data_IF_893198284325
#
_entry.id   IF_893198284325
#
_cell.length_a   1.000
_cell.length_b   1.000
_cell.length_c   1.000
_cell.angle_alpha   90.00
_cell.angle_beta   90.00
_cell.angle_gamma   90.00
#
_symmetry.space_group_name_H-M   'P 1'
#
loop_
_entity.id
_entity.type
_entity.pdbx_description
1 polymer ?
#
# COMPACT_ATOMS: atom_id res chain seq x y z
N UNK A 1 19.16 16.26 -0.82
CA UNK A 1 18.27 16.42 -1.52
C UNK A 1 17.21 16.07 -0.53
N UNK A 2 15.58 16.78 -0.44
CA UNK A 2 14.84 16.89 0.52
C UNK A 2 14.11 17.77 -0.11
N UNK A 3 12.13 17.37 0.43
CA UNK A 3 10.76 17.44 0.34
C UNK A 3 10.66 17.28 -1.11
N UNK A 4 11.45 18.28 -2.36
CA UNK A 4 10.99 18.60 -3.44
C UNK A 4 10.80 16.90 -4.02
N UNK A 5 12.17 15.97 -3.99
CA UNK A 5 12.27 14.55 -4.24
C UNK A 5 10.56 13.88 -3.72
N UNK A 6 10.08 13.99 -2.48
CA UNK A 6 9.45 13.47 -1.94
C UNK A 6 7.96 14.08 -2.92
N UNK A 7 7.55 15.15 -3.05
CA UNK A 7 6.66 16.03 -3.80
C UNK A 7 6.73 15.46 -5.27
N UNK A 8 7.79 14.94 -6.01
CA UNK A 8 7.99 14.36 -7.26
C UNK A 8 7.30 13.36 -7.36
N UNK A 9 7.73 12.13 -6.43
CA UNK A 9 7.47 11.05 -5.73
C UNK A 9 6.28 10.37 -5.74
N UNK A 10 5.61 11.53 -4.83
CA UNK A 10 4.04 11.81 -4.35
C UNK A 10 3.11 11.66 -5.57
N UNK A 11 3.48 12.70 -6.47
CA UNK A 11 2.54 12.98 -7.68
C UNK A 11 2.75 12.21 -9.10
N UNK A 12 3.60 11.29 -9.05
CA UNK A 12 4.04 10.76 -10.06
C UNK A 12 3.20 9.13 -9.67
N UNK A 13 2.73 8.64 -8.11
CA UNK A 13 1.35 8.00 -7.94
C UNK A 13 0.42 8.42 -8.64
N UNK A 14 -0.84 7.33 -9.00
CA UNK A 14 -1.79 7.44 -9.44
C UNK A 14 -2.71 7.83 -8.22
N UNK A 15 -3.90 8.36 -8.41
CA UNK A 15 -4.71 9.23 -7.20
C UNK A 15 -5.01 7.84 -6.14
N UNK A 16 -5.42 6.98 -6.66
CA UNK A 16 -6.16 5.59 -5.92
C UNK A 16 -4.81 4.91 -5.31
N UNK A 17 -3.53 5.03 -5.44
CA UNK A 17 -2.29 4.56 -4.56
C UNK A 17 -1.87 5.58 -3.60
N UNK A 18 -2.26 7.13 -3.71
CA UNK A 18 -1.56 7.67 -2.28
C UNK A 18 -2.01 7.56 -1.19
N UNK A 19 -3.56 7.18 -0.99
CA UNK A 19 -4.30 6.72 -0.33
C UNK A 19 -3.96 5.03 0.40
N UNK A 20 -3.37 4.52 -0.33
CA UNK A 20 -3.29 3.09 0.43
C UNK A 20 -1.83 2.91 0.76
N UNK A 21 -1.37 1.99 1.28
CA UNK A 21 -0.19 1.63 2.29
C UNK A 21 1.04 1.07 0.88
N UNK A 22 2.16 1.86 1.17
CA UNK A 22 3.21 1.84 0.15
C UNK A 22 4.67 1.71 1.09
N UNK A 23 4.20 2.38 1.92
CA UNK A 23 5.93 2.39 2.96
C UNK A 23 5.94 1.45 4.23
N UNK A 24 6.78 1.44 5.31
CA UNK A 24 7.06 0.11 6.01
C UNK A 24 8.24 0.89 6.81
N UNK A 25 8.08 1.18 8.32
CA UNK A 25 8.94 1.63 9.02
C UNK A 25 8.48 0.97 10.49
N UNK A 26 9.23 0.49 10.53
CA UNK A 26 9.29 -0.53 12.15
C UNK A 26 8.20 -1.65 11.93
N UNK A 27 7.16 -1.21 12.75
CA UNK A 27 5.62 -1.87 12.70
C UNK A 27 4.48 -1.37 12.03
N UNK A 28 4.99 -0.30 11.29
CA UNK A 28 3.89 0.37 10.83
C UNK A 28 3.89 0.50 9.56
N UNK A 29 2.60 0.54 8.88
CA UNK A 29 2.76 1.14 7.42
C UNK A 29 1.84 2.75 7.08
N UNK A 30 2.81 3.27 6.12
CA UNK A 30 2.07 4.62 5.78
C UNK A 30 2.14 4.51 4.24
N UNK A 31 1.03 5.42 4.19
CA UNK A 31 -0.10 5.70 2.52
C UNK A 31 1.19 6.82 2.38
N UNK A 32 1.29 7.15 1.00
CA UNK A 32 2.28 7.92 0.00
C UNK A 32 1.72 9.22 0.82
N UNK A 33 0.20 9.52 1.14
CA UNK A 33 -0.08 11.16 1.16
C UNK A 33 0.42 11.05 2.93
N UNK A 34 0.10 10.05 3.93
CA UNK A 34 0.65 10.41 5.31
C UNK A 34 2.45 10.45 5.50
N UNK A 35 3.11 9.74 4.23
CA UNK A 35 4.56 10.03 4.46
C UNK A 35 4.91 11.43 3.88
N UNK A 36 4.34 12.28 2.85
CA UNK A 36 4.71 13.40 2.29
C UNK A 36 3.98 14.17 3.99
N UNK A 37 2.94 14.21 4.42
CA UNK A 37 2.64 15.01 5.68
C UNK A 37 3.75 14.94 7.03
N UNK A 38 4.41 13.62 7.14
CA UNK A 38 5.08 13.40 8.10
C UNK A 38 6.59 14.61 7.70
N UNK A 39 6.94 14.31 6.50
CA UNK A 39 8.00 14.80 5.76
C UNK A 39 8.02 16.26 6.13
N UNK A 40 6.59 16.76 5.25
CA UNK A 40 6.43 18.33 5.57
C UNK A 40 6.66 18.76 7.17
N UNK A 41 6.23 18.10 7.89
CA UNK A 41 5.96 18.70 9.37
C UNK A 41 7.72 18.68 10.14
N UNK A 42 8.40 17.69 9.41
CA UNK A 42 9.74 17.89 9.69
C UNK A 42 9.90 16.74 11.29
N UNK A 43 9.01 15.89 11.03
CA UNK A 43 9.11 14.78 12.26
C UNK A 43 10.39 13.96 12.20
N UNK A 44 10.49 13.08 13.02
CA UNK A 44 11.47 11.70 12.84
C UNK A 44 10.98 10.86 12.40
N UNK A 45 9.85 10.09 12.06
CA UNK A 45 9.16 9.39 11.41
C UNK A 45 9.04 9.94 9.56
N UNK A 46 8.93 11.26 9.50
CA UNK A 46 8.96 11.74 8.36
C UNK A 46 10.64 11.49 7.41
N UNK A 47 11.67 12.09 8.61
CA UNK A 47 13.10 11.50 7.56
C UNK A 47 12.83 10.26 7.61
N UNK A 48 12.80 9.22 8.56
CA UNK A 48 12.81 7.72 8.38
C UNK A 48 12.05 7.75 6.87
N UNK A 49 11.00 7.87 6.53
CA UNK A 49 10.09 8.02 5.16
C UNK A 49 10.65 8.36 4.23
N UNK A 50 11.01 9.56 4.40
CA UNK A 50 11.97 10.41 3.25
C UNK A 50 13.46 9.20 2.95
N UNK A 51 14.37 9.22 4.11
CA UNK A 51 15.44 8.11 3.40
C UNK A 51 14.67 6.51 2.73
N UNK A 52 13.15 6.41 3.22
CA UNK A 52 13.13 5.26 2.65
C UNK A 52 12.84 4.99 1.27
N UNK A 53 12.01 6.64 0.61
CA UNK A 53 11.96 7.00 -0.44
C UNK A 53 13.19 6.98 -1.47
N UNK A 54 14.07 7.85 -0.58
CA UNK A 54 15.48 7.79 -1.37
C UNK A 54 16.36 6.90 -1.50
N UNK A 55 16.16 5.88 -0.98
CA UNK A 55 17.13 4.60 -1.32
C UNK A 55 16.33 3.55 -2.07
N UNK A 56 15.14 4.19 -2.86
CA UNK A 56 13.86 2.98 -3.19
C UNK A 56 14.01 1.84 -2.63
N UNK A 57 13.79 2.06 -1.01
CA UNK A 57 13.47 1.05 -0.10
C UNK A 57 11.86 0.94 -0.06
N UNK A 58 11.27 0.60 -0.38
CA UNK A 58 9.75 0.37 0.03
C UNK A 58 9.29 -0.96 0.26
N UNK A 59 8.68 -1.45 1.39
CA UNK A 59 7.73 -2.54 2.12
C UNK A 59 8.97 -3.49 1.68
N UNK A 60 9.69 -4.14 2.93
CA UNK A 60 10.23 -5.28 3.01
C UNK A 60 9.68 -6.40 2.67
N UNK A 61 8.50 -6.98 3.21
CA UNK A 61 7.14 -7.52 3.03
C UNK A 61 6.23 -7.15 2.35
N UNK A 62 5.86 -8.08 1.30
CA UNK A 62 5.12 -7.51 -0.10
C UNK A 62 3.58 -8.34 0.31
N UNK A 63 3.92 -9.33 1.41
CA UNK A 63 2.42 -10.03 1.71
C UNK A 63 1.65 -9.62 3.04
N UNK A 64 2.59 -8.86 3.74
CA UNK A 64 2.28 -8.03 5.04
C UNK A 64 1.76 -6.88 3.98
N UNK A 65 2.09 -5.76 3.24
CA UNK A 65 1.72 -4.96 2.65
C UNK A 65 0.18 -5.13 1.29
N UNK A 66 0.47 -6.34 0.93
CA UNK A 66 -0.66 -6.70 0.54
C UNK A 66 -1.77 -6.98 1.26
N UNK A 67 -1.72 -7.52 2.18
CA UNK A 67 -2.61 -7.43 3.86
C UNK A 67 -2.99 -6.14 3.90
N UNK A 68 -2.56 -5.44 4.47
CA UNK A 68 -2.58 -3.81 4.70
C UNK A 68 -3.60 -3.28 3.89
N UNK A 69 -2.82 -3.09 2.06
CA UNK A 69 -4.04 -2.68 1.39
C UNK A 69 -5.03 -3.13 1.40
N UNK A 70 -5.53 -4.63 0.96
CA UNK A 70 -6.79 -5.10 0.57
C UNK A 70 -7.48 -4.74 1.85
N UNK A 71 -7.01 -5.00 3.17
CA UNK A 71 -8.14 -4.38 4.69
C UNK A 71 -8.31 -2.96 4.25
N UNK A 72 -7.54 -1.84 3.68
CA UNK A 72 -7.88 -0.32 3.89
C UNK A 72 -8.98 -0.81 2.46
N UNK A 73 -9.06 -1.35 1.42
CA UNK A 73 -9.88 -1.08 0.43
C UNK A 73 -10.75 -2.42 0.62
N UNK A 74 -10.85 -2.75 1.53
CA UNK A 74 -12.51 -3.61 2.20
C UNK A 74 -13.04 -3.07 2.79
N UNK A 75 -12.36 -2.02 4.08
CA UNK A 75 -12.92 -1.08 4.70
C UNK A 75 -13.62 0.27 3.68
N UNK A 76 -13.35 0.52 3.02
CA UNK A 76 -13.43 1.78 1.88
C UNK A 76 -14.41 0.95 0.89
N UNK A 77 -14.92 -0.56 0.48
CA UNK A 77 -15.51 -0.82 -0.46
C UNK A 77 -17.29 -1.10 0.37
N UNK A 78 -18.33 -0.64 -0.15
CA UNK A 78 -19.39 -0.63 0.44
C UNK A 78 -20.21 -1.75 0.28
N UNK A 79 -20.01 -2.33 -1.05
CA UNK A 79 -20.68 -3.35 -1.57
C UNK A 79 -19.96 -5.01 -1.01
N UNK A 80 -20.99 -5.90 -1.56
CA UNK A 80 -20.76 -7.66 -1.38
C UNK A 80 -19.97 -7.68 -2.53
N UNK A 81 -18.71 -8.74 -1.92
CA UNK A 81 -18.39 -8.89 -3.68
C UNK A 81 -18.21 -10.34 -3.85
N UNK A 82 -19.08 -10.52 -4.94
CA UNK A 82 -19.58 -11.92 -5.54
C UNK A 82 -18.14 -12.61 -5.80
N UNK A 83 -18.14 -13.86 -5.15
CA UNK A 83 -17.09 -14.62 -6.25
C UNK A 83 -17.68 -15.06 -7.74
N UNK A 84 -17.02 -15.72 -8.31
CA UNK A 84 -17.42 -17.02 -9.49
C UNK A 84 -17.84 -18.40 -8.78
N UNK A 85 -17.36 -18.42 -7.63
CA UNK A 85 -18.51 -19.49 -7.08
C UNK A 85 -19.31 -19.19 -6.89
N UNK A 86 -20.35 -18.17 -7.07
CA UNK A 86 -21.84 -17.69 -6.71
C UNK A 86 -22.02 -17.71 -5.11
N UNK A 87 -20.94 -17.20 -4.51
CA UNK A 87 -20.44 -16.53 -2.77
C UNK A 87 -21.14 -15.48 -3.12
N UNK A 88 -21.76 -14.81 -2.39
CA UNK A 88 -21.24 -13.41 -1.79
C UNK A 88 -20.87 -12.88 -0.41
N UNK A 89 -20.25 -12.22 -0.56
CA UNK A 89 -19.03 -12.19 0.89
C UNK A 89 -19.21 -10.94 0.99
N UNK A 90 -19.50 -10.14 2.44
CA UNK A 90 -19.27 -8.32 3.02
C UNK A 90 -17.74 -8.24 3.06
N UNK A 91 -17.44 -7.06 2.77
CA UNK A 91 -16.06 -6.11 2.78
C UNK A 91 -15.71 -6.90 4.41
N UNK A 92 -16.78 -6.97 5.28
CA UNK A 92 -16.20 -7.52 7.06
C UNK A 92 -16.10 -8.57 6.91
N UNK A 93 -16.54 -9.49 6.33
CA UNK A 93 -16.75 -11.08 6.62
C UNK A 93 -15.25 -11.40 5.89
N UNK A 94 -14.48 -11.00 4.74
CA UNK A 94 -12.76 -11.11 3.86
C UNK A 94 -12.57 -10.20 4.60
N UNK A 95 -12.55 -9.04 5.73
CA UNK A 95 -11.31 -8.25 6.23
C UNK A 95 -11.36 -9.41 7.64
N UNK A 96 -12.36 -10.14 8.11
CA UNK A 96 -12.21 -10.84 8.91
C UNK A 96 -11.62 -12.08 8.87
N UNK A 97 -12.03 -12.87 7.50
CA UNK A 97 -10.94 -14.26 7.30
C UNK A 97 -9.72 -13.88 6.92
N UNK A 98 -9.38 -12.44 6.37
CA UNK A 98 -7.79 -12.26 6.32
C UNK A 98 -7.11 -12.39 7.30
N UNK A 99 -7.59 -11.28 8.39
CA UNK A 99 -7.31 -11.07 9.76
C UNK A 99 -6.95 -12.32 10.60
N UNK A 100 -8.20 -13.52 10.73
CA UNK A 100 -7.74 -14.83 11.30
C UNK A 100 -6.81 -15.84 10.16
N UNK A 101 -6.26 -15.40 9.37
CA UNK A 101 -5.32 -15.98 8.14
C UNK A 101 -6.03 -17.10 7.43
N UNK A 102 -7.40 -17.54 7.17
CA UNK A 102 -8.19 -18.06 6.47
C UNK A 102 -8.24 -17.84 4.98
N UNK A 103 -6.95 -18.12 3.94
CA UNK A 103 -6.25 -17.91 2.94
C UNK A 103 -7.73 -19.24 2.47
N UNK A 104 -8.94 -18.62 1.43
CA UNK A 104 -9.76 -19.35 0.71
C UNK A 104 -9.19 -18.73 -0.47
N UNK A 105 -9.76 -19.67 -1.44
CA UNK A 105 -8.89 -19.43 -3.10
C UNK A 105 -9.46 -18.15 -3.61
N UNK A 106 -10.22 -17.19 -2.77
CA UNK A 106 -10.53 -15.86 -3.44
C UNK A 106 -10.13 -14.86 -2.78
N UNK A 107 -9.66 -15.47 -1.32
CA UNK A 107 -8.72 -14.36 -1.05
C UNK A 107 -7.28 -14.27 -1.32
N UNK A 108 -6.76 -15.50 -1.56
CA UNK A 108 -5.34 -16.01 -2.19
C UNK A 108 -5.23 -15.13 -3.39
N UNK A 109 -6.61 -14.76 -4.68
CA UNK A 109 -6.67 -14.48 -5.62
C UNK A 109 -6.81 -13.21 -5.22
N UNK A 110 -7.17 -12.24 -4.52
CA UNK A 110 -7.42 -11.18 -3.90
C UNK A 110 -5.90 -10.46 -3.74
N UNK A 111 -5.09 -11.44 -2.29
CA UNK A 111 -4.22 -11.29 -2.37
C UNK A 111 -3.11 -11.58 -3.48
N UNK A 112 -2.69 -11.52 -4.05
CA UNK A 112 -2.05 -11.98 -5.84
C UNK A 112 -2.38 -10.99 -6.17
N UNK A 113 -3.74 -10.23 -7.00
CA UNK A 113 -3.73 -9.26 -7.80
C UNK A 113 -3.08 -7.95 -6.75
N UNK A 114 -3.26 -7.76 -5.30
CA UNK A 114 -2.99 -6.33 -4.75
C UNK A 114 -1.40 -6.77 -4.20
N UNK A 115 -0.70 -7.87 -4.44
CA UNK A 115 0.79 -8.38 -4.40
C UNK A 115 1.08 -7.36 -5.91
N UNK A 116 0.70 -8.04 -7.29
CA UNK A 116 1.01 -7.40 -8.52
C UNK A 116 0.78 -6.11 -8.23
N UNK A 117 -0.54 -5.78 -8.10
CA UNK A 117 -0.63 -3.82 -8.14
C UNK A 117 0.40 -3.30 -7.32
N UNK A 118 0.79 -3.61 -6.14
CA UNK A 118 1.92 -3.25 -5.39
C UNK A 118 3.48 -2.93 -5.95
N UNK A 119 3.63 -4.18 -6.69
CA UNK A 119 5.14 -4.41 -7.45
C UNK A 119 4.92 -3.43 -8.40
N UNK A 120 3.85 -3.39 -9.07
CA UNK A 120 3.55 -2.52 -10.34
C UNK A 120 3.67 -1.00 -9.48
N UNK A 121 3.38 -0.33 -8.77
CA UNK A 121 3.33 0.73 -8.00
C UNK A 121 4.74 1.43 -7.86
N UNK A 122 5.64 0.59 -7.26
CA UNK A 122 6.71 -0.03 -6.40
C UNK A 122 7.39 -0.05 -7.37
N UNK A 123 7.38 -0.08 -8.76
CA UNK A 123 8.64 -0.21 -9.92
C UNK A 123 8.15 1.29 -10.32
N UNK A 124 6.83 1.57 -10.38
CA UNK A 124 6.82 3.44 -10.81
C UNK A 124 7.34 4.28 -9.80
N UNK A 125 7.48 4.06 -8.73
CA UNK A 125 8.03 5.17 -7.76
C UNK A 125 9.69 4.51 -7.92
N UNK A 126 10.36 3.61 -8.08
CA UNK A 126 11.43 3.28 -8.06
C UNK A 126 11.81 3.89 -9.08
N UNK A 127 11.69 3.97 -10.32
CA UNK A 127 11.80 4.83 -11.35
C UNK A 127 12.09 6.49 -11.09
N UNK A 128 11.52 6.80 -10.61
CA UNK A 128 11.08 8.33 -9.79
C UNK A 128 12.14 9.10 -9.51
N UNK A 129 13.00 8.03 -8.55
CA UNK A 129 13.75 7.99 -7.34
C UNK A 129 15.08 7.73 -8.36
N UNK A 130 15.43 6.45 -9.17
CA UNK A 130 16.58 6.20 -9.47
C UNK A 130 17.24 7.00 -10.40
N UNK A 131 16.31 7.49 -10.95
CA UNK A 131 16.93 8.66 -12.32
C UNK A 131 17.86 7.34 -13.30
N UNK A 132 16.71 7.26 -13.99
CA UNK A 132 17.12 6.80 -15.88
C UNK A 132 16.38 7.49 -16.44
#
# INVERSE_FOLDING_TARGET
MSLELMRKWFNSLPESEKDLPLLHVGNAFYTPRQALYEVERGTKIGEQLQRLVEEGRFGTDLNALAKARLLQVLEKTPYKIGTLTGKAYSPEELAEMLKKGELTPELKLLMETEIELAKRTLGLAKKVVGGE
#
